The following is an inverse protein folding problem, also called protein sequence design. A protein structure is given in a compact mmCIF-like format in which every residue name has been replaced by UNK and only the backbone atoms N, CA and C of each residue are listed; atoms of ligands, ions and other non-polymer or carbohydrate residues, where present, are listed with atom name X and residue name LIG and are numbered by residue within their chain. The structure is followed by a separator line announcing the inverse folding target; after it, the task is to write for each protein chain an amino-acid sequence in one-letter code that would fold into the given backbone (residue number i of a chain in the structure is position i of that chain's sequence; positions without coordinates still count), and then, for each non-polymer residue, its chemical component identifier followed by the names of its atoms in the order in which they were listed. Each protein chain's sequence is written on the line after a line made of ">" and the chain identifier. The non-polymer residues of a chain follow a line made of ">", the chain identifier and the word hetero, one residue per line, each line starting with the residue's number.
data_IF_145139456993
#
_entry.id   IF_145139456993
#
_cell.length_a   1.000
_cell.length_b   1.000
_cell.length_c   1.000
_cell.angle_alpha   90.00
_cell.angle_beta   90.00
_cell.angle_gamma   90.00
#
_symmetry.space_group_name_H-M   'P 1'
#
loop_
_entity.id
_entity.type
_entity.pdbx_description
1 polymer ?
#
# COMPACT_ATOMS: atom_id res chain seq x y z
N UNK A 1 2.89 -14.02 -11.63
CA UNK A 1 2.11 -12.44 -11.03
C UNK A 1 1.39 -12.45 -10.36
N UNK A 2 2.10 -11.82 -9.18
CA UNK A 2 0.71 -11.41 -7.80
C UNK A 2 0.12 -9.78 -8.32
N UNK A 3 -1.38 -9.90 -7.77
CA UNK A 3 -2.11 -8.45 -7.83
C UNK A 3 -1.94 -7.99 -6.48
N UNK A 4 -1.71 -7.09 -5.90
CA UNK A 4 -1.41 -6.64 -4.09
C UNK A 4 -2.47 -5.37 -3.98
N UNK A 5 -3.44 -5.32 -3.47
CA UNK A 5 -4.02 -4.42 -3.11
C UNK A 5 -3.62 -3.80 -1.54
N UNK A 6 -3.20 -2.77 -1.49
CA UNK A 6 -2.92 -1.59 -0.38
C UNK A 6 -4.04 -1.10 0.12
N UNK A 7 -3.27 -0.10 1.25
CA UNK A 7 -4.60 0.68 2.01
C UNK A 7 -3.53 1.26 3.05
N UNK A 8 -4.03 2.32 3.62
CA UNK A 8 -3.19 2.83 4.98
C UNK A 8 -4.30 4.10 5.74
N UNK A 9 -4.25 3.95 6.38
CA UNK A 9 -4.50 5.46 7.87
C UNK A 9 -3.61 5.66 8.47
N UNK A 10 -3.88 6.99 8.29
CA UNK A 10 -3.15 8.02 9.67
C UNK A 10 -3.44 7.44 11.10
N UNK A 11 -4.11 6.42 11.45
CA UNK A 11 -4.59 5.66 12.95
C UNK A 11 -3.30 4.87 13.28
N UNK A 12 -2.41 5.08 12.09
CA UNK A 12 -1.07 3.97 12.12
C UNK A 12 -1.47 2.33 12.09
N UNK A 13 -1.99 2.22 11.29
CA UNK A 13 -2.39 0.75 9.91
C UNK A 13 -2.45 0.89 8.81
N UNK A 14 -1.38 0.17 8.30
CA UNK A 14 -1.40 -0.07 6.96
C UNK A 14 -1.23 -2.00 6.40
N UNK A 15 -1.85 -1.93 5.04
CA UNK A 15 -2.17 -3.23 4.84
C UNK A 15 -2.00 -3.85 3.39
N UNK A 16 -1.51 -5.15 2.88
CA UNK A 16 -1.73 -5.58 1.61
C UNK A 16 -2.31 -6.36 1.96
N UNK A 17 -3.26 -6.45 0.74
CA UNK A 17 -4.07 -8.34 0.29
C UNK A 17 -3.39 -8.37 -1.13
N UNK A 18 -2.67 -9.51 -1.01
CA UNK A 18 -2.39 -10.58 -2.24
C UNK A 18 -2.83 -11.43 -2.92
N UNK A 19 -2.84 -11.43 -4.06
CA UNK A 19 -3.75 -12.60 -4.53
C UNK A 19 -3.01 -12.96 -6.08
N UNK A 20 -3.19 -14.22 -6.10
CA UNK A 20 -2.48 -15.02 -7.42
C UNK A 20 -3.33 -16.10 -7.64
N UNK A 21 -4.11 -15.96 -8.85
CA UNK A 21 -4.95 -16.58 -9.72
C UNK A 21 -6.13 -16.84 -9.16
N UNK A 22 -6.43 -16.05 -8.55
CA UNK A 22 -7.65 -15.35 -8.30
C UNK A 22 -7.95 -15.54 -6.59
N UNK A 23 -7.01 -15.95 -6.34
CA UNK A 23 -6.92 -16.75 -4.31
C UNK A 23 -6.22 -16.23 -3.73
N UNK A 24 -6.92 -15.48 -2.54
CA UNK A 24 -5.45 -14.91 -1.24
C UNK A 24 -4.38 -15.81 -1.24
N UNK A 25 -3.20 -15.15 -1.52
CA UNK A 25 -1.91 -15.86 -1.00
C UNK A 25 -1.53 -15.57 0.01
N UNK A 26 -1.45 -14.14 0.47
CA UNK A 26 -0.66 -13.48 1.48
C UNK A 26 -1.53 -12.15 1.97
N UNK A 27 -1.81 -12.10 3.16
CA UNK A 27 -2.00 -10.32 4.38
C UNK A 27 -1.24 -9.76 4.97
N UNK A 28 -0.52 -8.89 4.69
CA UNK A 28 0.09 -7.96 5.47
C UNK A 28 -0.78 -7.15 6.36
N UNK A 29 -0.22 -7.50 7.85
CA UNK A 29 -0.95 -6.19 8.53
C UNK A 29 0.08 -5.23 9.62
N UNK A 30 0.36 -4.11 9.11
CA UNK A 30 1.37 -3.62 9.89
C UNK A 30 0.66 -2.26 10.51
N UNK A 31 1.55 -1.87 11.99
CA UNK A 31 1.20 -0.59 13.26
C UNK A 31 2.40 -0.39 13.14
N UNK A 32 2.25 1.59 12.84
CA UNK A 32 3.24 2.46 13.40
C UNK A 32 2.41 3.61 13.82
N UNK A 33 2.84 4.08 15.43
CA UNK A 33 2.06 5.19 15.71
C UNK A 33 3.05 6.62 14.74
N UNK A 34 2.28 7.69 14.37
CA UNK A 34 2.80 8.83 14.65
C UNK A 34 2.85 9.35 13.04
N UNK A 35 2.20 8.34 12.16
CA UNK A 35 2.48 8.30 10.64
C UNK A 35 0.83 8.97 10.15
N UNK A 36 1.12 9.81 8.51
CA UNK A 36 0.28 10.72 8.30
C UNK A 36 -0.51 9.51 7.37
N UNK A 37 -2.21 9.61 6.97
CA UNK A 37 -2.67 8.59 5.85
C UNK A 37 -1.52 8.20 4.44
N UNK A 38 -1.43 9.32 4.32
CA UNK A 38 -0.23 9.53 2.73
C UNK A 38 1.20 8.49 3.71
N UNK A 39 1.72 8.71 4.37
CA UNK A 39 2.86 8.08 4.73
C UNK A 39 2.25 6.30 4.77
N UNK A 40 1.19 6.25 5.26
CA UNK A 40 0.75 4.79 5.73
C UNK A 40 0.32 4.15 4.66
N UNK A 41 0.27 4.85 3.64
CA UNK A 41 -0.22 4.38 1.87
C UNK A 41 1.25 3.84 1.56
N UNK A 42 2.05 5.10 1.61
CA UNK A 42 3.67 4.55 1.19
C UNK A 42 4.05 3.67 1.62
N UNK A 43 3.97 3.23 3.02
CA UNK A 43 5.04 2.49 3.93
C UNK A 43 4.17 1.03 3.36
N UNK A 44 2.52 1.05 2.77
CA UNK A 44 1.94 -0.12 2.83
C UNK A 44 2.18 -1.07 1.16
N UNK A 45 3.00 0.08 -0.03
CA UNK A 45 3.44 -0.17 -0.82
C UNK A 45 5.03 -0.93 -0.55
N UNK A 46 5.76 -0.73 0.14
CA UNK A 46 6.86 -0.72 0.45
C UNK A 46 7.00 -2.08 1.25
N UNK A 47 5.95 -2.16 2.00
CA UNK A 47 6.07 -3.54 2.74
C UNK A 47 5.43 -4.91 1.70
N UNK A 48 4.82 -3.96 0.73
CA UNK A 48 4.72 -5.72 -0.08
C UNK A 48 5.92 -5.57 -1.16
N UNK A 49 6.57 -4.38 -1.75
CA UNK A 49 7.95 -5.04 -2.10
C UNK A 49 9.15 -5.62 -1.08
N UNK A 50 8.81 -5.72 0.28
CA UNK A 50 9.97 -5.94 1.06
C UNK A 50 9.23 -7.54 0.72
N UNK A 51 7.89 -8.05 1.03
CA UNK A 51 7.44 -9.12 0.98
C UNK A 51 7.78 -9.90 -0.21
N UNK A 52 7.64 -9.32 -1.18
CA UNK A 52 7.93 -9.74 -2.39
C UNK A 52 8.76 -9.55 -3.54
N UNK A 53 10.21 -9.83 -2.98
CA UNK A 53 11.23 -9.40 -3.24
C UNK A 53 11.84 -9.15 -4.78
N UNK A 54 11.28 -10.62 -5.22
CA UNK A 54 11.81 -10.90 -6.50
C UNK A 54 9.91 -11.12 -7.23
N UNK A 55 10.20 -11.35 -8.76
CA UNK A 55 9.07 -11.55 -9.35
C UNK A 55 8.20 -10.48 -9.86
N UNK A 56 6.91 -10.71 -10.59
CA UNK A 56 6.34 -9.91 -11.55
C UNK A 56 5.02 -9.05 -10.34
N UNK A 57 4.88 -7.79 -10.14
CA UNK A 57 3.64 -7.00 -9.56
C UNK A 57 3.02 -6.50 -10.28
N UNK A 58 1.33 -6.55 -9.71
CA UNK A 58 0.61 -4.82 -10.18
C UNK A 58 0.45 -4.49 -8.49
N UNK A 59 0.50 -3.83 -8.14
CA UNK A 59 0.29 -3.09 -6.80
C UNK A 59 -1.06 -2.03 -7.10
N UNK A 60 -2.39 -2.49 -6.74
CA UNK A 60 -3.45 -1.29 -6.43
C UNK A 60 -3.44 -0.35 -5.81
N UNK A 61 -3.68 0.85 -5.85
CA UNK A 61 -3.81 1.69 -4.85
C UNK A 61 -5.19 2.69 -5.30
N UNK A 62 -6.10 2.26 -3.86
CA UNK A 62 -7.39 3.80 -4.55
C UNK A 62 -7.15 5.05 -4.01
N UNK A 63 -5.78 5.26 -4.09
CA UNK A 63 -5.36 6.78 -3.83
C UNK A 63 -4.37 7.38 -4.98
N UNK A 64 -5.50 8.50 -5.97
CA UNK A 64 -4.94 8.56 -6.61
C UNK A 64 -3.79 9.83 -6.78
N UNK A 65 -3.42 10.55 -5.82
CA UNK A 65 -2.48 11.37 -5.57
C UNK A 65 -0.65 10.56 -5.22
N UNK A 66 -1.32 9.05 -4.34
CA UNK A 66 0.17 8.18 -4.41
C UNK A 66 0.29 7.79 -5.50
N UNK A 67 -0.33 7.12 -6.23
CA UNK A 67 -0.80 6.78 -7.60
C UNK A 67 0.79 7.91 -8.92
N UNK A 68 -0.30 8.50 -8.54
CA UNK A 68 0.36 9.43 -9.67
C UNK A 68 2.17 10.15 -9.14
N UNK A 69 1.70 10.24 -7.77
CA UNK A 69 3.43 10.52 -7.15
C UNK A 69 4.28 9.54 -6.94
N UNK A 70 4.00 8.17 -7.38
CA UNK A 70 5.05 7.40 -7.78
C UNK A 70 5.77 6.69 -9.01
N UNK A 71 4.02 7.28 -10.00
CA UNK A 71 4.62 6.80 -11.41
C UNK A 71 5.13 8.40 -12.25
N UNK A 72 5.17 9.33 -11.39
CA UNK A 72 5.88 10.25 -11.81
C UNK A 72 4.95 11.66 -12.00
N UNK A 73 4.00 11.53 -12.27
CA UNK A 73 2.84 12.41 -12.75
C UNK A 73 2.88 13.69 -11.73
N UNK A 74 3.53 13.12 -10.73
CA UNK A 74 2.85 14.45 -9.79
C UNK A 74 3.79 14.62 -8.73
N UNK A 75 4.83 15.92 -8.51
CA UNK A 75 5.60 16.18 -7.82
C UNK A 75 5.76 15.83 -6.35
N UNK A 76 6.75 14.63 -5.65
CA UNK A 76 6.46 15.02 -4.20
C UNK A 76 6.98 15.92 -3.60
N UNK A 77 6.43 16.68 -2.63
CA UNK A 77 7.16 17.78 -2.31
C UNK A 77 7.73 17.17 -0.76
N UNK A 78 7.12 16.84 -0.06
CA UNK A 78 7.15 16.12 1.52
C UNK A 78 8.18 15.14 1.26
N UNK A 79 9.39 15.62 2.30
CA UNK A 79 10.41 15.23 2.55
C UNK A 79 10.70 13.88 2.93
N UNK A 80 9.70 13.30 4.13
CA UNK A 80 9.52 11.65 4.21
C UNK A 80 9.14 10.88 3.42
N UNK A 81 7.71 11.46 2.34
CA UNK A 81 7.30 11.19 1.30
C UNK A 81 8.24 10.98 -0.01
N UNK A 82 8.94 11.70 -0.02
CA UNK A 82 10.67 11.47 -0.80
C UNK A 82 11.39 10.17 -0.26
N UNK A 83 11.89 10.47 0.62
CA UNK A 83 12.18 8.91 1.30
C UNK A 83 11.99 7.85 0.76
N UNK A 84 10.58 7.96 1.15
CA UNK A 84 10.04 6.55 1.07
C UNK A 84 9.98 6.19 -0.31
N UNK A 85 9.59 6.93 -1.40
CA UNK A 85 9.12 7.21 -2.79
C UNK A 85 10.62 6.62 -3.55
N UNK A 86 12.08 7.11 -2.94
CA UNK A 86 13.33 6.62 -3.48
C UNK A 86 13.35 5.32 -3.04
N UNK A 87 13.04 4.75 -1.83
CA UNK A 87 13.61 3.07 -1.41
C UNK A 87 12.34 2.27 -2.28
N UNK A 88 10.82 2.99 -2.48
CA UNK A 88 10.44 2.19 -3.43
C UNK A 88 10.55 1.76 -4.93
N UNK A 89 10.88 3.21 -5.25
CA UNK A 89 11.60 3.39 -6.76
C UNK A 89 12.73 2.08 -6.62
N UNK A 90 13.56 1.87 -5.53
CA UNK A 90 14.82 1.19 -5.61
C UNK A 90 14.60 -0.19 -5.46
N UNK A 91 13.42 -0.79 -4.84
CA UNK A 91 12.94 -2.08 -4.67
C UNK A 91 12.05 -2.33 -6.49
N UNK A 92 11.72 -1.18 -6.99
CA UNK A 92 10.99 -1.73 -8.14
C UNK A 92 12.19 -1.79 -9.43
N UNK A 93 13.46 -1.41 -9.64
CA UNK A 93 14.54 -1.53 -10.13
C UNK A 93 14.27 -3.19 -10.88
N UNK A 94 15.12 -3.51 -12.15
CA UNK A 94 15.23 -4.67 -12.23
C UNK A 94 14.07 -5.72 -12.31
N UNK A 95 12.98 -5.34 -12.39
CA UNK A 95 11.70 -6.37 -12.18
C UNK A 95 10.67 -5.37 -12.92
N UNK A 96 9.38 -6.56 -13.27
CA UNK A 96 8.50 -5.89 -13.83
C UNK A 96 7.64 -5.54 -12.68
N UNK A 97 6.99 -4.25 -12.15
CA UNK A 97 6.22 -3.96 -11.34
C UNK A 97 5.71 -2.28 -12.01
N UNK A 98 3.98 -2.32 -11.71
CA UNK A 98 2.97 -1.30 -12.07
C UNK A 98 2.59 -0.85 -10.32
N UNK A 99 2.30 0.20 -10.51
CA UNK A 99 1.20 1.00 -9.48
C UNK A 99 0.02 1.33 -10.14
N UNK A 100 -0.76 0.39 -9.98
CA UNK A 100 -2.33 1.31 -10.47
C UNK A 100 -3.50 1.91 -9.68
N UNK A 101 -4.24 2.96 -10.14
CA UNK A 101 -5.41 2.86 -9.38
C UNK A 101 -6.68 2.33 -9.45
N UNK A 102 -7.57 1.76 -8.48
CA UNK A 102 -8.50 1.47 -8.20
C UNK A 102 -9.54 2.39 -7.79
N UNK A 103 -10.90 2.16 -8.08
CA UNK A 103 -11.89 2.50 -6.77
C UNK A 103 -11.73 1.86 -5.94
N UNK A 104 -12.45 2.97 -5.01
CA UNK A 104 -12.10 2.08 -3.34
C UNK A 104 -13.30 1.13 -2.98
N UNK A 105 -13.93 1.24 -3.57
CA UNK A 105 -15.22 -0.15 -3.50
C UNK A 105 -14.64 -1.35 -4.65
N UNK A 106 -13.42 -1.16 -4.90
CA UNK A 106 -12.68 -2.72 -5.76
C UNK A 106 -11.64 -2.70 -5.04
N UNK A 107 -11.27 -2.38 -3.65
CA UNK A 107 -10.02 -1.95 -2.84
C UNK A 107 -9.95 -2.99 -1.77
N UNK A 108 -9.75 -4.43 -1.86
CA UNK A 108 -9.69 -5.34 -0.90
C UNK A 108 -8.97 -5.08 0.05
N UNK A 109 -7.84 -4.11 -0.12
CA UNK A 109 -7.12 -3.81 1.53
C UNK A 109 -7.93 -2.85 2.49
N UNK A 110 -8.64 -1.95 1.10
CA UNK A 110 -9.34 -0.85 1.88
C UNK A 110 -10.74 -1.44 2.60
N UNK A 111 -11.32 -2.69 2.50
CA UNK A 111 -12.13 -3.31 2.83
C UNK A 111 -11.91 -4.28 4.48
N UNK A 112 -10.72 -4.71 4.29
CA UNK A 112 -9.53 -5.27 5.50
C UNK A 112 -9.43 -4.13 6.32
N UNK A 113 -8.99 -3.13 6.22
CA UNK A 113 -8.27 -1.99 7.17
C UNK A 113 -9.53 -1.35 7.66
N UNK A 114 -10.83 -1.06 6.71
CA UNK A 114 -12.52 -0.88 7.77
C UNK A 114 -12.41 -1.97 8.69
N UNK A 115 -11.98 -3.27 8.73
CA UNK A 115 -12.45 -4.28 9.50
C UNK A 115 -11.95 -3.74 10.56
N UNK A 116 -10.74 -3.56 10.63
CA UNK A 116 -9.50 -3.48 11.90
C UNK A 116 -9.92 -2.41 12.50
N UNK A 117 -10.37 -1.20 11.92
CA UNK A 117 -10.11 -0.19 12.69
C UNK A 117 -11.79 -0.23 13.14
N UNK A 118 -12.93 -0.84 12.70
CA UNK A 118 -14.01 -0.78 13.40
C UNK A 118 -13.74 -1.89 14.94
N UNK A 119 -13.32 -3.05 14.62
CA UNK A 119 -12.52 -3.60 15.48
C UNK A 119 -12.13 -3.15 16.47
N UNK A 120 -11.05 -2.32 16.61
CA UNK A 120 -10.27 -1.17 17.41
C UNK A 120 -11.24 0.04 18.02
N UNK A 121 -12.31 0.03 17.47
CA UNK A 121 -13.43 0.71 17.85
C UNK A 121 -14.10 0.33 18.86
N UNK A 122 -14.80 -0.90 18.66
CA UNK A 122 -15.41 -2.05 19.49
C UNK A 122 -14.69 -2.44 20.65
N UNK A 123 -13.23 -2.75 21.17
CA UNK A 123 -12.62 -3.09 22.00
C UNK A 123 -12.39 -1.71 22.83
N UNK A 124 -12.31 -0.19 22.51
CA UNK A 124 -11.98 0.68 22.61
C UNK A 124 -12.98 1.29 23.94
N UNK A 125 -14.33 0.86 24.07
CA UNK A 125 -15.31 0.88 24.58
C UNK A 125 -15.71 -0.18 25.41
#
# INVERSE_FOLDING_TARGET
>A
MFLVYVDGSGKGFYVFVAERKGEIFKVGIFRKKGITNNQAEYLAILETLKNFPRGDLIIYSDSLLIVNQLNGVYKIKNEKLKKLAREIRRRMKKRFVEIRWIPRSSNKAGKLLERLLKKRKTIST
#
